data_IF_166233807108
#
_entry.id   IF_166233807108
#
_cell.length_a   1.000
_cell.length_b   1.000
_cell.length_c   1.000
_cell.angle_alpha   90.00
_cell.angle_beta   90.00
_cell.angle_gamma   90.00
#
_symmetry.space_group_name_H-M   'P 1'
#
loop_
_entity.id
_entity.type
_entity.pdbx_description
1 polymer ?
#
# COMPACT_ATOMS: atom_id res chain seq x y z
N UNK A 1 7.88 7.59 -4.28
CA UNK A 1 6.68 6.73 -3.57
C UNK A 1 5.42 8.00 -3.30
N UNK A 2 5.93 9.01 -2.26
CA UNK A 2 5.52 10.05 -1.91
C UNK A 2 4.55 11.08 -2.75
N UNK A 3 5.09 11.29 -4.36
CA UNK A 3 4.14 11.94 -4.97
C UNK A 3 3.04 11.26 -5.26
N UNK A 4 2.45 10.04 -5.50
CA UNK A 4 2.31 8.93 -6.00
C UNK A 4 0.42 9.08 -4.36
N UNK A 5 1.32 9.22 -3.61
CA UNK A 5 0.45 9.08 -2.39
C UNK A 5 -0.06 10.26 -2.08
N UNK A 6 0.36 11.24 -2.04
CA UNK A 6 0.38 12.56 -1.72
C UNK A 6 -1.17 12.71 -3.15
N UNK A 7 -1.11 12.07 -4.24
CA UNK A 7 -1.92 11.95 -5.54
C UNK A 7 -3.45 11.40 -5.58
N UNK A 8 -2.99 10.66 -4.36
CA UNK A 8 -4.36 9.37 -4.17
C UNK A 8 -4.17 8.51 -5.12
N UNK A 9 -3.53 8.14 -5.59
CA UNK A 9 -2.66 6.73 -6.27
C UNK A 9 -2.14 5.64 -5.67
N UNK A 10 -1.82 6.20 -4.24
CA UNK A 10 -0.90 4.48 -3.43
C UNK A 10 -3.03 3.97 -2.76
N UNK A 11 -2.75 2.60 -3.05
CA UNK A 11 -3.83 1.42 -2.54
C UNK A 11 -3.11 0.59 -1.55
N UNK A 12 -2.78 0.28 -0.07
CA UNK A 12 -3.00 -1.10 0.83
C UNK A 12 -4.16 -1.64 0.63
N UNK A 13 -3.69 -3.22 0.41
CA UNK A 13 -5.31 -4.05 0.69
C UNK A 13 -6.53 -3.29 -0.46
N UNK A 14 -6.21 -2.44 -1.11
CA UNK A 14 -6.98 -2.17 -2.25
C UNK A 14 -8.29 -1.11 -1.61
N UNK A 15 -7.45 -0.76 -0.31
CA UNK A 15 -7.55 0.24 0.33
C UNK A 15 -6.84 1.87 -0.16
N UNK A 16 -7.55 2.64 -0.15
CA UNK A 16 -6.24 4.68 -0.55
C UNK A 16 -5.90 5.02 1.20
N UNK A 17 -4.53 4.82 0.32
CA UNK A 17 -3.14 5.87 1.36
C UNK A 17 -3.53 7.16 1.37
N UNK A 18 -3.71 7.69 2.14
CA UNK A 18 -3.41 9.08 2.36
C UNK A 18 -2.50 9.69 3.10
N UNK A 19 -1.77 8.95 3.64
CA UNK A 19 -1.04 9.67 4.56
C UNK A 19 0.08 8.31 4.48
N UNK A 20 2.02 9.01 3.72
CA UNK A 20 2.77 8.78 3.46
C UNK A 20 3.69 8.27 4.13
N UNK A 21 3.39 8.74 5.63
CA UNK A 21 3.98 8.14 6.50
C UNK A 21 3.51 6.99 7.35
N UNK A 22 1.96 6.48 6.84
CA UNK A 22 1.82 5.58 7.67
C UNK A 22 2.60 3.89 7.59
N UNK A 23 2.68 3.64 8.97
CA UNK A 23 3.90 2.61 9.25
C UNK A 23 2.69 1.43 9.17
N UNK A 24 2.93 0.69 8.02
CA UNK A 24 2.61 -0.24 7.69
C UNK A 24 2.73 -1.64 8.94
N UNK A 25 1.95 -2.18 9.23
CA UNK A 25 1.92 -2.91 10.36
C UNK A 25 1.08 -4.40 10.08
N UNK A 26 1.64 -5.27 11.45
CA UNK A 26 0.80 -6.84 11.34
C UNK A 26 -0.79 -6.59 11.19
N UNK A 27 -1.31 -5.56 11.02
CA UNK A 27 -3.04 -5.06 11.40
C UNK A 27 -3.08 -4.92 9.72
N UNK A 28 -2.32 -4.74 8.85
CA UNK A 28 -2.55 -4.80 7.75
C UNK A 28 -2.43 -6.21 6.34
N UNK A 29 -1.73 -6.96 7.67
CA UNK A 29 -1.54 -8.15 6.93
C UNK A 29 -2.52 -9.02 6.71
N UNK A 30 -2.99 -9.45 5.37
CA UNK A 30 -3.71 -10.42 4.90
C UNK A 30 -3.59 -11.32 4.08
N UNK A 31 -3.27 -12.80 5.06
CA UNK A 31 -2.80 -14.19 5.07
C UNK A 31 -1.12 -14.06 4.33
N UNK A 32 -0.24 -13.17 5.25
CA UNK A 32 1.08 -12.95 5.46
C UNK A 32 1.56 -12.36 4.18
N UNK A 33 0.42 -11.64 3.87
CA UNK A 33 0.76 -10.76 1.94
C UNK A 33 -0.04 -9.28 2.42
N UNK A 34 1.17 -8.55 1.85
CA UNK A 34 0.26 -6.93 1.70
C UNK A 34 0.52 -6.14 0.27
N UNK A 35 -0.31 -6.02 -0.35
CA UNK A 35 -0.98 -5.60 -1.48
C UNK A 35 -0.56 -4.18 -1.45
N UNK A 36 0.77 -3.55 -2.33
CA UNK A 36 0.50 -2.18 -2.51
C UNK A 36 0.34 -2.05 -4.14
N UNK A 37 -0.45 -1.24 -4.12
CA UNK A 37 -0.30 -0.42 -5.40
C UNK A 37 -0.28 0.83 -5.63
N UNK A 38 0.42 1.22 -6.85
CA UNK A 38 0.82 2.80 -7.12
C UNK A 38 0.32 3.07 -8.87
N UNK A 39 -1.02 3.41 -8.70
CA UNK A 39 -1.99 3.81 -9.32
C UNK A 39 -2.51 2.42 -10.07
N UNK A 40 -3.07 2.67 -11.52
CA UNK A 40 -3.92 2.02 -11.80
C UNK A 40 -3.06 0.49 -12.76
N UNK A 41 -1.65 0.63 -12.61
CA UNK A 41 -0.92 -0.56 -13.48
C UNK A 41 0.42 -1.38 -13.02
N UNK A 42 0.63 -0.62 -12.02
CA UNK A 42 1.56 -1.52 -10.90
C UNK A 42 0.97 -1.59 -9.15
N UNK A 43 1.45 -2.80 -8.91
CA UNK A 43 0.79 -3.32 -8.64
C UNK A 43 1.97 -4.69 -7.74
N UNK A 44 2.20 -4.48 -6.71
CA UNK A 44 3.19 -5.25 -5.73
C UNK A 44 2.28 -5.92 -4.66
N UNK A 45 2.99 -7.05 -4.14
CA UNK A 45 2.88 -8.19 -3.20
C UNK A 45 4.54 -8.16 -2.28
N UNK A 46 3.73 -7.38 -1.48
CA UNK A 46 4.96 -7.82 -0.32
C UNK A 46 4.58 -8.52 1.45
N UNK A 47 5.45 -9.47 1.29
CA UNK A 47 5.13 -10.57 2.08
C UNK A 47 6.14 -9.78 3.24
N UNK A 48 5.84 -10.11 4.54
CA UNK A 48 6.28 -9.65 5.82
C UNK A 48 7.06 -11.07 6.31
N UNK A 49 8.27 -11.46 6.68
CA UNK A 49 9.02 -12.19 7.00
C UNK A 49 10.20 -11.62 7.83
#
# INVERSE_FOLDING_TARGET
>A
ARRLIKGGGGRLNDAKIDDENTAIGSGDLKDGVIKLSAGKKRHALVRAV
#
